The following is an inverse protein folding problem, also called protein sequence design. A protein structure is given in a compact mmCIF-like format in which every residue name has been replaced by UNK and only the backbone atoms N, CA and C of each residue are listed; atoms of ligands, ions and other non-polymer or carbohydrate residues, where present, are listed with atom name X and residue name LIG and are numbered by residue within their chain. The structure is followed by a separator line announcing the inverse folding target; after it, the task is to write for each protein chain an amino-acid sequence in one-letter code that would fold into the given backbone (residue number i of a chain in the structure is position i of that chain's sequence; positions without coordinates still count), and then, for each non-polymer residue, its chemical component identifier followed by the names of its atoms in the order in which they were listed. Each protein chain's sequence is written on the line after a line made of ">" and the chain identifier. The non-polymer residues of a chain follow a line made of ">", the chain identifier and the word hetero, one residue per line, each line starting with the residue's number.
data_IF_340850944852
#
_entry.id   IF_340850944852
#
_cell.length_a   1.000
_cell.length_b   1.000
_cell.length_c   1.000
_cell.angle_alpha   90.00
_cell.angle_beta   90.00
_cell.angle_gamma   90.00
#
_symmetry.space_group_name_H-M   'P 1'
#
loop_
_entity.id
_entity.type
_entity.pdbx_description
1 polymer ?
#
# COMPACT_ATOMS: atom_id res chain seq x y z
N UNK A 1 19.71 -6.72 15.72
CA UNK A 1 20.35 -7.76 16.33
C UNK A 1 19.26 -9.00 16.85
N UNK A 2 19.15 -9.56 16.72
CA UNK A 2 18.69 -11.27 17.21
C UNK A 2 19.32 -11.18 18.41
N UNK A 3 18.60 -11.59 19.49
CA UNK A 3 19.21 -11.83 20.63
C UNK A 3 18.49 -13.37 21.43
N UNK A 4 19.02 -14.41 21.58
CA UNK A 4 18.20 -16.00 21.72
C UNK A 4 18.34 -15.99 23.38
N UNK A 5 17.51 -16.28 24.09
CA UNK A 5 17.76 -16.52 25.70
C UNK A 5 16.50 -17.47 26.28
N UNK A 6 17.29 -18.17 26.55
CA UNK A 6 19.00 -18.28 27.07
C UNK A 6 20.17 -18.65 26.11
N UNK A 7 20.78 -17.70 26.05
CA UNK A 7 22.20 -18.43 25.02
C UNK A 7 22.66 -19.83 25.37
N UNK A 8 22.43 -20.76 26.45
CA UNK A 8 23.58 -21.78 26.51
C UNK A 8 22.24 -22.40 27.89
N UNK A 9 22.28 -23.66 27.78
CA UNK A 9 21.52 -23.80 28.45
C UNK A 9 21.48 -25.45 28.50
N UNK A 10 21.67 -26.47 29.68
CA UNK A 10 21.79 -27.74 29.32
C UNK A 10 20.34 -28.32 29.86
N UNK A 11 20.26 -28.84 28.55
CA UNK A 11 18.76 -30.24 28.79
C UNK A 11 18.96 -31.44 29.54
N UNK A 12 18.41 -31.99 30.40
CA UNK A 12 18.33 -33.32 30.35
C UNK A 12 18.19 -34.08 29.64
N UNK A 13 18.01 -35.62 29.37
CA UNK A 13 17.60 -36.44 28.05
C UNK A 13 15.86 -36.26 28.79
N UNK A 14 15.15 -35.98 27.53
CA UNK A 14 13.79 -35.60 28.01
C UNK A 14 13.05 -34.48 28.37
N UNK A 15 14.26 -33.80 28.25
CA UNK A 15 13.85 -32.22 28.75
C UNK A 15 13.52 -31.34 27.81
N UNK A 16 12.53 -30.27 28.18
CA UNK A 16 11.80 -29.16 27.41
C UNK A 16 12.71 -28.37 27.93
N UNK A 17 12.91 -26.75 26.90
CA UNK A 17 13.22 -25.88 27.52
C UNK A 17 12.39 -24.65 26.16
N UNK A 18 12.23 -23.36 27.28
CA UNK A 18 11.44 -22.51 25.70
C UNK A 18 13.14 -21.39 25.55
N UNK A 19 12.76 -21.24 24.50
CA UNK A 19 13.77 -20.45 23.94
C UNK A 19 13.18 -19.22 23.57
N UNK A 20 13.19 -17.87 23.87
CA UNK A 20 12.39 -16.54 23.33
C UNK A 20 13.42 -16.06 22.62
N UNK A 21 13.40 -15.26 21.79
CA UNK A 21 14.21 -14.60 20.67
C UNK A 21 13.69 -13.29 20.70
N UNK A 22 14.51 -11.95 21.03
CA UNK A 22 14.01 -10.71 21.29
C UNK A 22 14.61 -10.35 19.96
N UNK A 23 14.38 -9.60 18.93
CA UNK A 23 14.53 -8.91 18.23
C UNK A 23 14.91 -7.28 18.35
N UNK A 24 16.24 -6.96 18.43
CA UNK A 24 16.41 -5.69 18.86
C UNK A 24 16.97 -4.61 17.68
N UNK A 25 16.42 -3.83 17.50
CA UNK A 25 16.52 -2.57 16.36
C UNK A 25 15.02 -2.20 15.79
N UNK A 26 15.53 -0.90 15.11
CA UNK A 26 13.93 -0.13 15.16
C UNK A 26 13.78 -1.02 13.20
N UNK A 27 12.12 -1.27 13.65
CA UNK A 27 12.06 -1.81 12.17
C UNK A 27 11.61 -0.66 11.54
N UNK A 28 11.16 0.77 12.21
CA UNK A 28 10.43 1.51 11.97
C UNK A 28 11.20 2.77 10.65
N UNK A 29 10.25 2.59 9.69
CA UNK A 29 10.96 3.20 8.47
C UNK A 29 10.97 5.14 8.67
N UNK A 30 11.51 5.78 8.98
CA UNK A 30 11.68 6.81 9.41
C UNK A 30 11.98 8.05 8.64
N UNK A 31 12.78 7.72 7.22
CA UNK A 31 13.74 8.19 6.64
C UNK A 31 13.82 7.44 5.07
N UNK A 32 13.38 8.27 4.08
CA UNK A 32 13.33 7.17 2.62
C UNK A 32 14.42 8.19 1.49
N UNK A 33 14.49 7.48 0.95
CA UNK A 33 15.62 8.45 -0.41
C UNK A 33 15.00 7.98 -1.41
N UNK A 34 15.27 8.61 -2.84
CA UNK A 34 15.00 8.40 -4.16
C UNK A 34 16.30 8.13 -4.48
N UNK A 35 16.21 6.71 -5.70
CA UNK A 35 17.22 6.39 -6.68
C UNK A 35 16.31 5.73 -7.55
N UNK A 36 16.82 6.00 -9.12
CA UNK A 36 16.67 5.28 -10.19
C UNK A 36 16.59 3.80 -9.78
N UNK A 37 15.54 3.23 -10.19
CA UNK A 37 15.72 1.92 -10.35
C UNK A 37 15.11 0.87 -11.67
N UNK A 38 15.10 -0.41 -12.37
CA UNK A 38 15.00 -1.04 -13.21
C UNK A 38 13.14 -1.23 -13.02
N UNK A 39 12.13 -0.73 -14.52
CA UNK A 39 11.23 -0.90 -14.49
C UNK A 39 10.83 -2.51 -14.72
N UNK A 40 10.43 -2.74 -13.44
CA UNK A 40 10.06 -4.19 -13.27
C UNK A 40 8.48 -4.36 -12.62
N UNK A 41 7.61 -3.89 -13.44
CA UNK A 41 6.30 -4.30 -12.77
C UNK A 41 6.12 -5.52 -12.64
N UNK A 42 4.88 -5.36 -11.67
CA UNK A 42 3.90 -6.73 -10.67
C UNK A 42 3.35 -6.77 -12.17
N UNK A 43 2.56 -8.04 -11.72
CA UNK A 43 1.19 -8.34 -13.02
C UNK A 43 0.29 -7.01 -12.31
N UNK A 44 -0.26 -6.33 -14.24
CA UNK A 44 -1.05 -5.95 -14.19
C UNK A 44 -2.62 -5.94 -13.71
N UNK A 45 -2.89 -7.31 -14.21
CA UNK A 45 -3.94 -8.23 -14.18
C UNK A 45 -4.07 -9.43 -12.95
N UNK A 46 -4.96 -10.01 -12.69
CA UNK A 46 -5.56 -10.93 -11.63
C UNK A 46 -5.32 -9.74 -10.26
N UNK A 47 -5.44 -10.75 -8.97
CA UNK A 47 -5.90 -10.13 -7.86
C UNK A 47 -7.19 -9.68 -7.57
N UNK A 48 -8.03 -9.19 -6.39
CA UNK A 48 -8.74 -8.93 -5.70
C UNK A 48 -9.68 -7.28 -6.45
N UNK A 49 -10.34 -7.42 -7.14
CA UNK A 49 -10.98 -6.30 -7.91
C UNK A 49 -11.49 -5.37 -6.49
N UNK A 50 -11.73 -3.68 -7.13
CA UNK A 50 -11.95 -3.19 -5.85
C UNK A 50 -12.84 -1.76 -6.81
N UNK A 51 -13.51 -0.76 -6.65
CA UNK A 51 -14.26 0.19 -7.21
C UNK A 51 -14.28 -0.30 -8.71
N UNK A 52 -14.99 -1.46 -9.24
CA UNK A 52 -15.07 -1.42 -10.22
C UNK A 52 -16.29 -0.75 -10.66
N UNK A 53 -16.19 0.00 -11.75
CA UNK A 53 -17.23 0.87 -12.40
C UNK A 53 -17.59 1.94 -11.62
N UNK A 54 -16.42 2.23 -10.78
CA UNK A 54 -16.64 3.92 -9.71
C UNK A 54 -15.43 4.81 -9.68
N UNK A 55 -15.66 5.57 -10.05
CA UNK A 55 -15.18 6.70 -9.96
C UNK A 55 -14.85 7.73 -9.06
N UNK A 56 -14.31 8.76 -8.74
CA UNK A 56 -13.85 9.50 -7.75
C UNK A 56 -14.37 8.95 -6.20
N UNK A 57 -13.86 7.71 -5.85
CA UNK A 57 -14.71 7.45 -4.71
C UNK A 57 -13.39 6.65 -4.22
N UNK A 58 -13.38 6.69 -2.55
CA UNK A 58 -12.30 5.63 -2.17
C UNK A 58 -12.91 3.81 -1.41
N UNK A 59 -12.22 3.32 -1.56
CA UNK A 59 -12.34 2.12 -1.77
C UNK A 59 -13.19 1.72 -0.23
N UNK A 60 -13.69 0.65 0.55
CA UNK A 60 -13.66 0.34 1.65
C UNK A 60 -12.56 0.03 2.36
N UNK A 61 -12.30 -0.39 3.68
CA UNK A 61 -10.88 -0.53 4.45
C UNK A 61 -10.80 -1.92 3.65
N UNK A 62 -9.42 -2.29 3.54
CA UNK A 62 -8.70 -3.04 3.36
C UNK A 62 -7.92 -3.82 4.22
N UNK A 63 -7.69 -4.71 4.84
CA UNK A 63 -7.02 -5.45 5.45
C UNK A 63 -5.53 -5.60 4.67
N UNK A 64 -4.12 -5.15 5.57
CA UNK A 64 -2.79 -5.63 4.90
C UNK A 64 -3.09 -7.13 5.95
N UNK A 65 -2.33 -7.77 4.83
CA UNK A 65 -1.60 -9.46 5.57
C UNK A 65 -0.39 -9.48 6.19
N UNK A 66 -0.05 -8.04 6.97
CA UNK A 66 1.89 -8.01 7.30
C UNK A 66 1.35 -6.53 7.91
N UNK A 67 2.21 -6.31 9.08
CA UNK A 67 2.28 -5.06 9.36
C UNK A 67 2.97 -3.90 8.20
N UNK A 68 2.44 -2.81 7.83
CA UNK A 68 3.96 -2.27 7.06
C UNK A 68 4.42 -0.78 7.87
N UNK A 69 4.88 -0.71 7.96
CA UNK A 69 6.17 0.65 8.47
C UNK A 69 6.27 1.79 7.16
N UNK A 70 5.50 3.08 7.65
CA UNK A 70 5.28 3.81 7.24
C UNK A 70 5.90 5.33 7.96
N UNK A 71 7.00 5.66 7.62
CA UNK A 71 7.42 7.09 8.65
C UNK A 71 7.02 7.01 10.13
N UNK A 72 8.03 5.99 10.52
CA UNK A 72 8.21 5.31 11.65
C UNK A 72 6.10 4.80 12.38
N UNK A 73 5.41 5.33 11.65
CA UNK A 73 4.04 4.49 12.29
C UNK A 73 3.77 3.15 11.46
N UNK A 74 3.07 2.25 12.09
CA UNK A 74 2.94 0.77 12.01
C UNK A 74 1.29 0.95 11.18
N UNK A 75 1.07 0.30 10.00
CA UNK A 75 -0.09 0.35 9.48
C UNK A 75 -0.77 -1.71 9.21
N UNK A 76 -1.94 -1.81 9.45
CA UNK A 76 -2.39 -2.93 9.55
C UNK A 76 -3.69 -2.89 8.42
N UNK A 77 -3.83 -1.73 7.49
CA UNK A 77 -5.38 -1.75 6.87
C UNK A 77 -4.90 -0.26 6.24
N UNK A 78 -5.53 -0.07 4.99
CA UNK A 78 -5.53 0.87 4.14
C UNK A 78 -6.57 1.02 3.56
N UNK A 79 -7.10 2.12 2.78
CA UNK A 79 -7.62 2.83 1.76
C UNK A 79 -7.16 2.75 0.17
N UNK A 80 -8.02 2.38 -0.69
CA UNK A 80 -7.50 2.69 -2.18
C UNK A 80 -8.46 4.21 -2.92
N UNK A 81 -7.67 4.97 -3.53
CA UNK A 81 -8.74 5.51 -3.97
C UNK A 81 -8.92 5.52 -5.81
N UNK A 82 -9.77 5.48 -6.81
CA UNK A 82 -9.83 5.75 -7.94
C UNK A 82 -8.49 6.07 -8.59
N UNK A 83 -8.24 7.10 -7.81
CA UNK A 83 -7.56 8.27 -8.49
C UNK A 83 -5.73 8.34 -8.27
N UNK A 84 -5.46 7.25 -8.23
CA UNK A 84 -3.95 6.47 -7.96
C UNK A 84 -3.29 6.61 -6.76
N UNK A 85 -4.10 7.06 -5.58
CA UNK A 85 -3.71 7.19 -4.83
C UNK A 85 -4.15 6.09 -3.74
N UNK A 86 -2.82 5.40 -2.54
CA UNK A 86 -3.53 4.79 -1.37
C UNK A 86 -3.24 5.44 -0.16
N UNK A 87 -4.14 5.23 1.13
CA UNK A 87 -4.19 6.39 2.07
C UNK A 87 -4.04 5.37 3.49
N UNK A 88 -3.34 5.88 4.09
CA UNK A 88 -3.74 5.12 5.94
C UNK A 88 -4.58 5.72 6.33
N UNK A 89 -4.94 6.83 6.38
CA UNK A 89 -6.47 7.22 6.75
C UNK A 89 -7.43 6.58 6.18
N UNK A 90 -7.99 6.15 7.16
CA UNK A 90 -9.18 4.97 7.34
C UNK A 90 -10.69 6.08 7.43
N UNK A 91 -10.50 7.03 7.68
CA UNK A 91 -11.63 8.22 7.74
C UNK A 91 -11.85 8.05 6.19
N UNK A 92 -11.14 8.20 5.42
CA UNK A 92 -11.46 8.36 3.83
C UNK A 92 -12.38 6.84 3.11
N UNK A 93 -12.73 6.10 3.83
CA UNK A 93 -13.39 4.96 3.35
C UNK A 93 -14.85 5.07 3.00
N UNK A 94 -14.82 4.64 1.59
CA UNK A 94 -16.06 4.73 0.92
C UNK A 94 -16.27 6.80 0.55
N UNK A 95 -15.65 7.39 1.29
CA UNK A 95 -15.26 8.97 1.07
C UNK A 95 -15.26 9.27 -0.45
N UNK A 96 -15.38 10.84 -0.75
CA UNK A 96 -14.98 10.69 -2.06
C UNK A 96 -13.65 10.96 -2.57
N UNK A 97 -13.21 10.35 -3.45
CA UNK A 97 -11.40 10.55 -3.49
C UNK A 97 -11.34 11.97 -4.49
N UNK A 98 -10.75 12.93 -3.87
CA UNK A 98 -10.59 14.36 -4.89
C UNK A 98 -8.95 13.72 -5.55
N UNK A 99 -8.69 14.41 -7.11
CA UNK A 99 -7.63 14.39 -7.57
C UNK A 99 -7.69 16.11 -8.51
N UNK A 100 -7.95 17.27 -7.98
CA UNK A 100 -6.57 18.31 -8.05
C UNK A 100 -5.85 18.82 -7.03
N UNK A 101 -5.01 19.00 -7.73
CA UNK A 101 -3.40 19.44 -7.16
C UNK A 101 -4.20 21.24 -6.99
N UNK A 102 -4.24 21.61 -5.77
CA UNK A 102 -4.54 23.16 -5.48
C UNK A 102 -3.70 23.62 -4.64
N UNK A 103 -2.62 22.42 -3.78
CA UNK A 103 -1.77 23.34 -2.68
C UNK A 103 -0.44 22.41 -3.16
N UNK A 104 0.79 22.90 -2.32
CA UNK A 104 1.32 21.94 -2.26
C UNK A 104 1.23 20.91 -1.29
N UNK A 105 2.09 19.58 -1.99
CA UNK A 105 1.70 18.33 -1.21
C UNK A 105 2.67 17.92 -0.46
N UNK A 106 2.55 17.69 1.15
CA UNK A 106 1.66 16.50 1.30
C UNK A 106 1.00 18.07 2.16
N UNK A 107 -0.25 17.84 2.29
CA UNK A 107 -1.73 18.68 2.84
C UNK A 107 -3.09 18.02 2.86
N UNK A 108 -3.63 19.17 3.85
CA UNK A 108 -4.46 18.48 5.07
C UNK A 108 -5.65 19.22 4.37
N UNK A 109 -5.70 20.15 3.33
CA UNK A 109 -6.88 21.33 2.83
C UNK A 109 -7.20 20.46 1.20
N UNK A 110 -7.11 19.70 1.12
CA UNK A 110 -7.27 19.36 -0.14
C UNK A 110 -7.42 17.58 -0.11
N UNK A 111 -9.11 17.06 0.04
CA UNK A 111 -8.88 15.71 0.27
C UNK A 111 -8.00 14.69 0.99
N UNK A 112 -7.51 15.13 1.75
CA UNK A 112 -6.46 14.42 3.13
C UNK A 112 -5.65 13.99 2.48
N UNK A 113 -4.29 14.52 1.81
CA UNK A 113 -3.56 13.87 1.18
C UNK A 113 -1.82 13.76 2.14
N UNK A 114 -2.25 13.51 2.95
CA UNK A 114 -1.76 12.75 4.33
C UNK A 114 -1.52 11.29 4.44
N UNK A 115 -0.46 10.71 4.82
CA UNK A 115 -0.40 9.47 5.08
C UNK A 115 -0.81 9.11 4.38
N UNK A 116 0.29 8.67 3.34
CA UNK A 116 -0.56 8.48 2.05
C UNK A 116 0.40 7.73 0.62
N UNK A 117 0.22 7.10 -0.28
CA UNK A 117 1.60 6.86 -1.09
C UNK A 117 0.64 7.42 -2.55
N UNK A 118 1.46 8.17 -2.97
CA UNK A 118 0.79 8.27 -4.34
C UNK A 118 0.90 8.08 -5.58
N UNK A 119 0.88 6.88 -6.29
CA UNK A 119 1.19 6.85 -8.01
C UNK A 119 1.31 8.22 -8.30
N UNK A 120 0.75 8.13 -10.03
CA UNK A 120 0.78 9.26 -10.45
C UNK A 120 -0.46 9.88 -10.42
N UNK A 121 -0.98 10.56 -9.39
CA UNK A 121 -2.35 10.90 -8.37
C UNK A 121 -2.74 11.97 -9.50
N UNK A 122 -3.95 12.04 -10.69
CA UNK A 122 -4.60 12.55 -11.14
C UNK A 122 -6.09 12.18 -11.32
N UNK A 123 -6.82 12.47 -12.16
CA UNK A 123 -8.13 12.67 -12.79
C UNK A 123 -8.10 11.33 -13.44
N UNK A 124 -8.09 10.53 -12.71
CA UNK A 124 -8.60 9.03 -13.68
C UNK A 124 -9.74 8.19 -13.55
N UNK A 125 -10.31 7.63 -14.73
CA UNK A 125 -11.99 7.54 -14.77
C UNK A 125 -12.19 5.72 -15.07
N UNK A 126 -12.01 5.00 -13.79
CA UNK A 126 -12.43 3.48 -13.91
C UNK A 126 -14.03 3.16 -14.38
N UNK A 127 -14.50 3.97 -14.01
CA UNK A 127 -16.07 4.09 -14.47
C UNK A 127 -16.46 3.75 -15.98
N UNK A 128 -15.15 4.22 -16.74
CA UNK A 128 -15.18 4.11 -18.72
C UNK A 128 -14.87 2.96 -18.94
N UNK A 129 -13.29 2.78 -18.14
CA UNK A 129 -13.14 1.82 -18.34
C UNK A 129 -11.49 1.37 -17.88
N UNK A 130 -11.10 0.41 -18.08
CA UNK A 130 -10.20 -0.66 -17.16
C UNK A 130 -10.53 -1.09 -15.92
N UNK A 131 -9.60 -1.32 -15.02
CA UNK A 131 -9.49 -1.85 -13.51
C UNK A 131 -8.79 -1.88 -12.31
N UNK A 132 -8.86 -1.46 -11.47
CA UNK A 132 -8.24 -1.41 -10.48
C UNK A 132 -8.28 -2.62 -9.38
N UNK A 133 -7.09 -3.03 -8.75
CA UNK A 133 -7.34 -4.65 -8.27
C UNK A 133 -6.09 -4.41 -7.55
N UNK A 134 -6.32 -5.45 -6.16
CA UNK A 134 -4.78 -5.37 -5.45
C UNK A 134 -4.48 -6.67 -5.47
N UNK A 135 -2.88 -7.26 -5.07
CA UNK A 135 -2.78 -8.60 -4.98
C UNK A 135 -1.52 -8.46 -4.08
N UNK A 136 -1.01 -9.60 -3.17
CA UNK A 136 0.02 -9.99 -2.80
C UNK A 136 1.23 -10.78 -3.40
N UNK A 137 2.30 -10.53 -3.18
CA UNK A 137 3.45 -11.38 -4.04
C UNK A 137 4.41 -11.69 -3.21
N UNK A 138 4.92 -12.19 -3.39
CA UNK A 138 6.54 -12.86 -2.32
C UNK A 138 6.06 -13.84 -1.54
N UNK A 139 6.44 -14.54 -0.65
CA UNK A 139 6.56 -15.23 0.57
C UNK A 139 6.98 -14.40 2.10
N UNK A 140 6.44 -14.61 2.91
CA UNK A 140 7.08 -14.06 4.19
C UNK A 140 8.42 -14.51 4.34
N UNK A 141 9.62 -13.66 4.93
CA UNK A 141 8.95 -12.13 5.17
C UNK A 141 9.13 -11.13 3.89
N UNK A 142 9.50 -11.28 3.01
CA UNK A 142 9.67 -10.38 2.05
C UNK A 142 8.24 -10.88 0.91
N UNK A 143 7.18 -10.36 1.49
CA UNK A 143 5.86 -9.80 0.59
C UNK A 143 6.09 -8.48 0.19
N UNK A 144 5.07 -8.11 -0.79
CA UNK A 144 4.66 -7.02 -1.30
C UNK A 144 3.27 -7.02 -1.88
N UNK A 145 2.75 -5.63 -1.15
CA UNK A 145 1.19 -5.52 -1.34
C UNK A 145 1.20 -4.80 -2.37
N UNK A 146 0.76 -5.04 -3.65
CA UNK A 146 0.40 -4.21 -5.11
C UNK A 146 -0.85 -3.75 -5.40
N UNK A 147 -0.51 -2.56 -5.85
CA UNK A 147 -2.13 -2.11 -6.11
C UNK A 147 -1.93 -1.66 -7.38
N UNK A 148 -2.59 -2.07 -8.50
CA UNK A 148 -2.81 -2.07 -9.97
C UNK A 148 -3.81 -0.94 -10.81
N UNK A 149 -3.86 0.08 -11.25
CA UNK A 149 -4.50 0.64 -12.12
C UNK A 149 -4.45 -0.23 -13.52
N UNK A 150 -5.33 -0.80 -14.05
CA UNK A 150 -4.59 -1.50 -15.12
C UNK A 150 -5.87 -0.97 -16.04
N UNK A 151 -4.92 -0.28 -16.98
CA UNK A 151 -5.89 0.91 -18.42
C UNK A 151 -7.02 1.21 -18.21
N UNK A 152 -6.56 2.31 -17.38
CA UNK A 152 -7.76 3.23 -16.89
C UNK A 152 -7.05 4.76 -17.37
N UNK A 153 -8.29 5.50 -18.08
CA UNK A 153 -8.20 5.97 -18.73
C UNK A 153 -8.15 7.37 -17.97
N UNK A 154 -7.79 8.81 -18.43
CA UNK A 154 -7.54 9.98 -18.49
C UNK A 154 -9.17 10.30 -17.95
N UNK A 155 -9.53 11.07 -17.04
CA UNK A 155 -11.13 11.62 -17.52
C UNK A 155 -11.53 12.13 -18.42
N UNK A 156 -12.02 12.78 -19.04
CA UNK A 156 -12.96 13.21 -20.16
C UNK A 156 -11.49 13.55 -21.57
N UNK A 157 -10.75 12.41 -21.46
CA UNK A 157 -9.70 12.14 -22.85
C UNK A 157 -9.94 11.09 -23.85
N UNK A 158 -11.38 10.62 -23.88
CA UNK A 158 -11.93 9.89 -24.55
C UNK A 158 -11.58 8.44 -25.15
N UNK A 159 -10.87 7.96 -23.85
CA UNK A 159 -10.10 6.73 -24.05
C UNK A 159 -8.96 6.95 -24.85
N UNK A 160 -8.55 7.67 -25.38
CA UNK A 160 -6.95 8.13 -25.64
C UNK A 160 -5.84 7.59 -25.15
N UNK A 161 -5.89 7.82 -23.84
CA UNK A 161 -4.86 7.47 -23.05
C UNK A 161 -5.08 6.77 -21.70
N UNK A 162 -4.79 5.49 -22.00
CA UNK A 162 -5.12 4.52 -21.11
C UNK A 162 -3.40 4.17 -20.30
N UNK A 163 -3.86 4.16 -18.99
CA UNK A 163 -2.71 4.28 -18.02
C UNK A 163 -2.52 2.81 -17.32
N UNK A 164 -1.65 2.40 -17.04
CA UNK A 164 -0.78 1.40 -16.31
C UNK A 164 -0.23 2.03 -14.92
N UNK A 165 -0.74 1.88 -13.96
CA UNK A 165 0.06 1.98 -12.48
C UNK A 165 0.16 0.99 -11.77
#
# INVERSE_FOLDING_TARGET
>A
SVTVTPNNVNIPCNGCTTLTATVQGSVATTSYSVAPTAYTPYSFTGGTPILVNIDDTWSGVITLPFCFQFYGQTYTQCVIGSNAIVSFDLANANMYNTWPISAAIPTNTVGDMMNCIMGPWHDIDPGVAGSISWAIYGTAPCRAFVVSWNVVPMFSCNNLKLFRY
#
